data_IF_578445535294
#
_entry.id   IF_578445535294
#
_cell.length_a   1.000
_cell.length_b   1.000
_cell.length_c   1.000
_cell.angle_alpha   90.00
_cell.angle_beta   90.00
_cell.angle_gamma   90.00
#
_symmetry.space_group_name_H-M   'P 1'
#
loop_
_entity.id
_entity.type
_entity.pdbx_description
1 polymer ?
#
# COMPACT_ATOMS: atom_id res chain seq x y z
N UNK A 1 14.81 2.74 4.59
CA UNK A 1 14.45 1.55 5.34
C UNK A 1 14.88 0.57 4.26
N UNK A 2 15.37 -0.55 5.12
CA UNK A 2 15.28 -2.16 3.86
C UNK A 2 13.79 -2.86 4.00
N UNK A 3 13.23 -2.88 2.90
CA UNK A 3 12.45 -4.03 2.51
C UNK A 3 12.63 -5.42 3.85
N UNK A 4 11.52 -5.51 4.61
CA UNK A 4 11.56 -6.57 5.52
C UNK A 4 11.36 -7.94 4.48
N UNK A 5 12.17 -8.75 4.61
CA UNK A 5 12.57 -10.05 3.85
C UNK A 5 11.48 -10.88 4.90
N UNK A 6 11.09 -11.98 3.74
CA UNK A 6 9.97 -12.97 3.70
C UNK A 6 10.92 -14.20 4.33
N UNK A 7 9.93 -15.40 4.89
CA UNK A 7 10.23 -16.36 5.06
C UNK A 7 10.35 -17.07 3.67
N UNK A 8 10.78 -18.43 3.70
CA UNK A 8 11.01 -18.73 2.72
C UNK A 8 10.16 -19.51 1.74
N UNK A 9 9.19 -19.99 2.99
CA UNK A 9 7.86 -19.97 2.36
C UNK A 9 6.79 -19.25 1.65
N UNK A 10 6.94 -18.22 2.38
CA UNK A 10 6.52 -16.84 1.68
C UNK A 10 7.07 -16.30 0.35
N UNK A 11 8.24 -16.62 0.36
CA UNK A 11 8.90 -16.37 -1.19
C UNK A 11 8.84 -16.52 -1.98
N UNK A 12 8.45 -18.37 -1.94
CA UNK A 12 7.87 -19.41 -2.53
C UNK A 12 6.43 -18.72 -3.04
N UNK A 13 6.00 -18.48 -2.28
CA UNK A 13 4.21 -18.03 -2.82
C UNK A 13 4.15 -16.65 -3.52
N UNK A 14 5.10 -15.91 -3.12
CA UNK A 14 4.58 -14.54 -4.35
C UNK A 14 5.40 -14.74 -5.00
N UNK A 15 6.76 -15.34 -5.42
CA UNK A 15 7.09 -15.62 -6.73
C UNK A 15 6.14 -16.41 -7.90
N UNK A 16 5.31 -17.45 -7.18
CA UNK A 16 4.43 -18.25 -8.16
C UNK A 16 2.95 -17.78 -8.32
N UNK A 17 2.70 -16.98 -7.33
CA UNK A 17 0.93 -16.49 -7.18
C UNK A 17 0.97 -14.77 -7.23
N UNK A 18 2.13 -13.88 -7.02
CA UNK A 18 1.88 -12.97 -7.36
C UNK A 18 3.05 -12.33 -7.86
N UNK A 19 3.90 -13.06 -9.01
CA UNK A 19 4.76 -12.74 -9.50
C UNK A 19 6.06 -11.96 -9.11
N UNK A 20 6.40 -11.65 -8.09
CA UNK A 20 7.22 -11.53 -7.30
C UNK A 20 8.77 -11.45 -7.90
N UNK A 21 9.64 -10.94 -8.56
CA UNK A 21 10.75 -11.34 -8.53
C UNK A 21 12.15 -10.32 -7.66
N UNK A 22 12.95 -10.69 -6.66
CA UNK A 22 13.72 -10.05 -5.98
C UNK A 22 14.37 -9.44 -6.45
N UNK A 23 15.16 -9.28 -8.04
CA UNK A 23 15.98 -8.79 -8.37
C UNK A 23 15.31 -7.49 -9.15
N UNK A 24 13.57 -7.51 -9.25
CA UNK A 24 12.73 -6.17 -9.84
C UNK A 24 12.18 -5.59 -8.70
N UNK A 25 12.29 -5.63 -7.80
CA UNK A 25 11.45 -5.11 -6.44
C UNK A 25 11.88 -3.52 -6.30
N UNK A 26 13.63 -3.36 -6.63
CA UNK A 26 14.09 -1.51 -5.93
C UNK A 26 13.94 -0.85 -7.42
N UNK A 27 13.53 -1.84 -8.70
CA UNK A 27 13.44 -1.29 -10.08
C UNK A 27 11.73 -0.56 -9.63
N UNK A 28 10.60 -1.52 -9.60
CA UNK A 28 9.44 -1.09 -9.72
C UNK A 28 8.99 -0.25 -8.65
N UNK A 29 9.72 -0.44 -7.03
CA UNK A 29 9.94 0.83 -6.24
C UNK A 29 9.89 2.14 -7.13
N UNK A 30 10.87 2.66 -7.62
CA UNK A 30 11.65 3.32 -8.11
C UNK A 30 10.67 3.88 -9.21
N UNK A 31 10.31 3.23 -9.90
CA UNK A 31 8.98 3.68 -10.97
C UNK A 31 8.20 4.30 -10.53
N UNK A 32 7.76 3.50 -9.11
CA UNK A 32 6.20 4.43 -8.49
C UNK A 32 6.59 5.25 -8.07
N UNK A 33 8.33 5.07 -7.55
CA UNK A 33 8.34 7.03 -6.80
C UNK A 33 8.19 7.99 -7.80
N UNK A 34 9.31 7.87 -9.18
CA UNK A 34 8.91 8.92 -9.66
C UNK A 34 7.75 9.02 -10.72
N UNK A 35 6.87 7.70 -10.70
CA UNK A 35 5.27 8.15 -10.98
C UNK A 35 4.86 9.39 -9.78
N UNK A 36 4.79 8.88 -8.72
CA UNK A 36 3.90 10.03 -7.45
C UNK A 36 4.69 11.18 -7.38
N UNK A 37 6.07 11.18 -7.75
CA UNK A 37 6.49 12.91 -8.07
C UNK A 37 5.94 13.58 -9.12
N UNK A 38 5.62 12.82 -9.76
CA UNK A 38 4.63 13.77 -11.10
C UNK A 38 3.19 14.27 -11.09
N UNK A 39 2.92 13.39 -9.59
CA UNK A 39 1.29 13.97 -9.00
C UNK A 39 1.69 14.58 -7.86
N UNK A 40 1.19 15.90 -8.56
CA UNK A 40 1.47 17.00 -7.47
C UNK A 40 -0.10 17.17 -6.25
N UNK A 41 -1.30 16.47 -6.86
CA UNK A 41 -2.34 16.01 -5.50
C UNK A 41 -2.13 15.18 -4.93
N UNK A 42 -0.97 14.20 -5.11
CA UNK A 42 -1.16 12.93 -4.45
C UNK A 42 0.01 13.38 -3.70
N UNK A 43 -0.39 13.53 -2.07
CA UNK A 43 0.29 13.64 -0.63
C UNK A 43 1.08 11.93 -0.48
N UNK A 44 1.80 11.39 -1.42
CA UNK A 44 2.03 9.89 -0.74
C UNK A 44 3.20 10.06 0.29
N UNK A 45 2.80 8.74 0.58
CA UNK A 45 4.06 7.76 1.26
C UNK A 45 4.86 7.35 0.48
N UNK A 46 6.42 7.55 0.37
CA UNK A 46 7.54 6.79 -0.66
C UNK A 46 8.16 5.88 0.06
N UNK A 47 7.90 5.28 1.58
CA UNK A 47 8.61 4.19 2.19
C UNK A 47 8.69 2.99 1.15
N UNK A 48 9.87 2.26 0.74
CA UNK A 48 9.92 1.29 -0.11
C UNK A 48 8.95 0.08 0.62
N UNK A 49 8.71 -0.30 1.77
CA UNK A 49 7.81 -1.19 2.66
C UNK A 49 6.49 -1.20 2.18
N UNK A 50 6.26 0.20 2.57
CA UNK A 50 4.72 0.39 2.08
C UNK A 50 4.37 0.09 0.56
N UNK A 51 5.06 0.80 -0.18
CA UNK A 51 5.16 0.68 -1.45
C UNK A 51 5.44 -1.11 -2.36
N UNK A 52 5.72 -1.70 -1.24
CA UNK A 52 5.88 -3.04 -1.90
C UNK A 52 4.66 -3.47 -1.62
N UNK A 53 3.96 -3.32 -0.49
CA UNK A 53 2.54 -4.08 -0.29
C UNK A 53 1.71 -3.87 -1.31
N UNK A 54 1.60 -2.18 -1.70
CA UNK A 54 0.61 -1.90 -3.30
C UNK A 54 1.04 -2.78 -4.14
N UNK A 55 2.74 -2.84 -4.60
CA UNK A 55 3.02 -3.84 -5.68
C UNK A 55 2.35 -5.13 -5.65
N UNK A 56 2.23 -5.84 -4.52
CA UNK A 56 1.94 -7.32 -4.16
C UNK A 56 0.88 -7.58 -4.14
N UNK A 57 0.07 -6.76 -3.78
CA UNK A 57 -1.55 -6.15 -3.69
C UNK A 57 -1.75 -6.66 -5.52
N UNK A 58 -1.02 -5.77 -6.11
CA UNK A 58 -1.01 -5.82 -8.03
C UNK A 58 -1.05 -6.86 -8.73
N UNK A 59 0.18 -7.69 -7.93
CA UNK A 59 0.63 -8.79 -8.63
C UNK A 59 1.91 -8.47 -9.66
N UNK A 60 2.61 -7.43 -8.82
CA UNK A 60 3.68 -6.67 -9.48
C UNK A 60 3.30 -6.02 -11.02
N UNK A 61 2.10 -5.41 -11.09
CA UNK A 61 1.42 -4.98 -11.94
C UNK A 61 2.04 -3.10 -12.22
N UNK A 62 2.52 -2.68 -12.87
CA UNK A 62 2.81 -1.22 -12.56
C UNK A 62 1.58 -0.13 -12.80
N UNK A 63 0.77 -0.36 -13.68
CA UNK A 63 -0.40 -0.37 -14.07
C UNK A 63 -1.52 0.10 -13.06
N UNK A 64 -1.99 -1.45 -12.27
CA UNK A 64 -2.76 -1.73 -11.42
C UNK A 64 -2.50 -0.77 -10.15
N UNK A 65 -1.08 -1.14 -10.08
CA UNK A 65 -0.52 -0.36 -8.90
C UNK A 65 -0.56 1.26 -8.71
N UNK A 66 -0.66 1.78 -9.43
CA UNK A 66 -0.84 2.97 -10.24
C UNK A 66 -2.49 3.73 -9.82
N UNK A 67 -3.49 2.49 -10.19
CA UNK A 67 -5.19 3.13 -10.61
C UNK A 67 -5.21 2.68 -8.57
N UNK A 68 -4.22 1.56 -8.09
CA UNK A 68 -4.69 1.14 -6.43
C UNK A 68 -4.22 2.58 -5.45
N UNK A 69 -3.13 2.92 -6.13
CA UNK A 69 -2.90 4.31 -5.49
C UNK A 69 -3.27 5.17 -5.20
N UNK A 70 -3.90 5.85 -6.64
CA UNK A 70 -4.70 6.84 -6.99
C UNK A 70 -6.11 6.74 -6.27
N UNK A 71 -6.71 5.77 -6.61
CA UNK A 71 -8.03 5.54 -5.37
C UNK A 71 -7.83 5.46 -3.98
N UNK A 72 -6.65 4.74 -3.24
CA UNK A 72 -6.71 4.84 -1.99
C UNK A 72 -6.06 6.51 -1.74
N UNK A 73 -5.72 7.47 -2.50
CA UNK A 73 -5.68 8.73 -1.94
C UNK A 73 -7.01 9.00 -2.02
N UNK A 74 -7.72 8.94 -2.94
CA UNK A 74 -9.23 9.54 -3.45
C UNK A 74 -10.40 9.63 -2.24
N UNK A 75 -10.34 8.58 -1.97
CA UNK A 75 -11.55 8.20 -0.80
C UNK A 75 -10.93 8.76 0.16
N UNK A 76 -9.67 8.95 0.62
CA UNK A 76 -9.73 9.23 1.90
C UNK A 76 -9.60 10.40 1.93
N UNK A 77 -9.33 11.30 0.74
CA UNK A 77 -9.58 12.91 0.58
C UNK A 77 -11.24 13.09 0.53
N UNK A 78 -11.72 12.28 0.09
CA UNK A 78 -12.94 13.04 -0.46
C UNK A 78 -14.35 12.50 0.68
N UNK A 79 -13.84 11.20 1.56
CA UNK A 79 -14.36 10.85 2.53
C UNK A 79 -13.51 11.48 4.20
N UNK A 80 -13.48 13.02 4.74
CA UNK A 80 -12.78 12.80 5.84
C UNK A 80 -13.70 12.53 6.86
N UNK A 81 -14.68 12.19 6.64
CA UNK A 81 -15.46 11.79 8.22
C UNK A 81 -15.43 10.23 8.36
N UNK A 82 -14.96 9.27 7.28
CA UNK A 82 -14.47 7.70 7.66
C UNK A 82 -13.14 8.23 8.43
N UNK A 83 -12.10 8.66 7.48
CA UNK A 83 -10.83 8.79 7.64
C UNK A 83 -9.79 9.50 8.27
N UNK A 84 -10.45 10.74 9.19
CA UNK A 84 -9.95 11.84 9.84
C UNK A 84 -10.85 11.74 11.23
N UNK A 85 -10.04 11.98 11.74
CA UNK A 85 -10.60 12.07 13.66
C UNK A 85 -11.00 10.76 14.82
N UNK A 86 -9.84 9.25 13.72
CA UNK A 86 -10.01 8.23 14.54
C UNK A 86 -9.44 8.05 15.89
N UNK A 87 -10.41 8.56 16.96
CA UNK A 87 -10.35 8.32 18.47
C UNK A 87 -10.16 6.80 18.64
N UNK A 88 -9.14 5.59 18.49
CA UNK A 88 -10.04 4.27 19.29
C UNK A 88 -10.45 4.05 20.65
N UNK A 89 -10.25 5.27 21.49
CA UNK A 89 -10.38 5.23 22.81
C UNK A 89 -12.16 5.96 22.64
N UNK A 90 -12.59 6.21 21.99
CA UNK A 90 -14.66 7.08 21.98
C UNK A 90 -15.28 5.65 21.69
N UNK A 91 -16.37 6.40 22.33
CA UNK A 91 -17.46 5.76 22.66
C UNK A 91 -17.87 4.74 21.39
N UNK A 92 -17.93 5.49 20.34
CA UNK A 92 -18.75 4.68 19.34
C UNK A 92 -17.14 3.67 18.20
N UNK A 93 -16.36 3.85 19.00
CA UNK A 93 -15.33 3.13 18.20
C UNK A 93 -15.45 2.23 19.40
N UNK A 94 -15.52 2.00 20.62
CA UNK A 94 -15.60 0.91 21.56
C UNK A 94 -16.45 -0.11 21.51
N UNK A 95 -17.82 0.72 21.05
CA UNK A 95 -19.18 -0.29 20.93
C UNK A 95 -19.03 -0.91 19.82
N UNK A 96 -18.36 -0.37 18.59
CA UNK A 96 -17.94 -1.12 17.43
C UNK A 96 -17.49 -2.73 17.96
N UNK A 97 -16.39 -2.21 18.54
CA UNK A 97 -15.14 -3.72 18.95
C UNK A 97 -16.09 -4.63 19.77
N UNK A 98 -16.90 -4.40 20.23
CA UNK A 98 -17.74 -5.16 21.45
C UNK A 98 -18.61 -5.74 20.68
N UNK A 99 -18.97 -5.17 19.67
CA UNK A 99 -19.50 -6.23 18.59
C UNK A 99 -19.48 -7.90 17.98
N UNK A 100 -18.06 -7.54 18.18
CA UNK A 100 -16.96 -8.79 17.79
C UNK A 100 -16.98 -9.16 16.49
#
# INVERSE_FOLDING_TARGET
MSIRELPDDLKSIAKKELNENTKRINEDIEYIIEWLRKQPHIKANTDPQWLVAFLRGAKYSRERTKEKLDAFYTVRSLLPEIFLGRDPLSDSSQEILDLG
#
